data_IF_786125820508
#
_entry.id   IF_786125820508
#
_cell.length_a   1.000
_cell.length_b   1.000
_cell.length_c   1.000
_cell.angle_alpha   90.00
_cell.angle_beta   90.00
_cell.angle_gamma   90.00
#
_symmetry.space_group_name_H-M   'P 1'
#
loop_
_entity.id
_entity.type
_entity.pdbx_description
1 polymer ?
2 non-polymer ?
3 non-polymer ?
4 non-polymer ?
5 non-polymer ?
6 non-polymer ?
7 water ?
#
# COMPACT_ATOMS: atom_id res chain seq x y z
N UNK A 1 15.25 -9.08 5.48
CA UNK A 1 13.89 -9.69 5.26
C UNK A 1 13.71 -10.36 3.90
N UNK A 2 12.55 -11.00 3.67
CA UNK A 2 12.29 -11.75 2.43
C UNK A 2 11.80 -10.87 1.28
N UNK A 3 11.86 -11.44 0.07
CA UNK A 3 11.34 -10.84 -1.16
C UNK A 3 10.36 -11.83 -1.79
N UNK A 4 9.54 -11.37 -2.74
CA UNK A 4 8.65 -12.25 -3.52
C UNK A 4 9.51 -12.99 -4.54
N UNK A 5 9.45 -14.32 -4.56
CA UNK A 5 10.28 -15.15 -5.49
C UNK A 5 9.53 -15.44 -6.81
N UNK A 6 8.96 -14.39 -7.40
CA UNK A 6 8.12 -14.45 -8.61
C UNK A 6 7.80 -13.02 -9.02
N UNK A 7 7.65 -12.76 -10.33
CA UNK A 7 7.40 -11.41 -10.85
C UNK A 7 5.91 -11.07 -11.16
N UNK A 8 5.03 -12.07 -11.26
CA UNK A 8 3.59 -11.86 -11.45
C UNK A 8 2.88 -12.02 -10.10
N UNK A 9 2.40 -10.88 -9.59
CA UNK A 9 1.85 -10.77 -8.28
C UNK A 9 0.39 -10.32 -8.48
N UNK A 10 -0.52 -10.94 -7.73
CA UNK A 10 -1.94 -10.64 -7.77
C UNK A 10 -2.34 -9.89 -6.52
N UNK A 11 -3.38 -9.06 -6.68
CA UNK A 11 -4.05 -8.42 -5.57
C UNK A 11 -5.54 -8.55 -5.70
N UNK A 12 -6.22 -8.52 -4.56
CA UNK A 12 -7.67 -8.49 -4.49
C UNK A 12 -8.09 -7.48 -3.44
N UNK A 13 -9.13 -6.72 -3.77
CA UNK A 13 -9.76 -5.80 -2.83
C UNK A 13 -10.80 -6.61 -2.08
N UNK A 14 -10.51 -6.92 -0.82
CA UNK A 14 -11.39 -7.69 0.04
C UNK A 14 -12.77 -7.03 0.26
N UNK A 15 -12.70 -5.73 0.55
CA UNK A 15 -13.84 -4.90 0.89
C UNK A 15 -13.51 -3.43 0.60
N UNK A 16 -14.54 -2.62 0.40
CA UNK A 16 -14.41 -1.23 -0.01
C UNK A 16 -14.79 -0.35 1.14
N UNK A 17 -13.99 0.68 1.39
CA UNK A 17 -14.38 1.77 2.26
C UNK A 17 -15.66 2.47 1.75
N UNK A 18 -16.63 2.72 2.65
CA UNK A 18 -17.75 3.60 2.29
C UNK A 18 -17.38 5.07 2.13
N UNK A 19 -16.14 5.46 2.43
CA UNK A 19 -15.71 6.87 2.34
C UNK A 19 -15.68 7.38 0.91
N UNK A 20 -15.35 6.50 -0.05
CA UNK A 20 -15.07 6.87 -1.44
C UNK A 20 -15.96 6.07 -2.38
N UNK A 21 -16.09 6.58 -3.61
CA UNK A 21 -16.67 5.78 -4.71
C UNK A 21 -15.79 4.56 -4.99
N UNK A 22 -16.41 3.43 -5.26
CA UNK A 22 -15.65 2.19 -5.52
C UNK A 22 -14.66 2.30 -6.67
N UNK A 23 -15.08 2.95 -7.74
CA UNK A 23 -14.14 3.21 -8.86
C UNK A 23 -12.88 4.03 -8.47
N UNK A 24 -13.04 4.96 -7.52
CA UNK A 24 -11.92 5.76 -7.00
C UNK A 24 -10.99 4.92 -6.15
N UNK A 25 -11.57 4.01 -5.36
CA UNK A 25 -10.79 3.06 -4.60
C UNK A 25 -9.99 2.18 -5.59
N UNK A 26 -10.67 1.65 -6.61
CA UNK A 26 -9.98 0.77 -7.60
C UNK A 26 -8.82 1.50 -8.27
N UNK A 27 -9.11 2.74 -8.68
CA UNK A 27 -8.15 3.61 -9.33
C UNK A 27 -6.93 3.93 -8.47
N UNK A 28 -7.16 4.35 -7.23
CA UNK A 28 -6.07 4.67 -6.30
C UNK A 28 -5.15 3.46 -6.12
N UNK A 29 -5.76 2.28 -5.90
CA UNK A 29 -4.98 1.06 -5.67
C UNK A 29 -4.20 0.66 -6.93
N UNK A 30 -4.87 0.63 -8.07
CA UNK A 30 -4.22 0.29 -9.34
C UNK A 30 -3.00 1.21 -9.60
N UNK A 31 -3.21 2.52 -9.44
CA UNK A 31 -2.15 3.50 -9.67
C UNK A 31 -1.02 3.36 -8.67
N UNK A 32 -1.33 2.94 -7.44
CA UNK A 32 -0.30 2.68 -6.43
C UNK A 32 0.60 1.51 -6.80
N UNK A 33 0.00 0.42 -7.27
CA UNK A 33 0.78 -0.73 -7.77
C UNK A 33 1.63 -0.33 -8.99
N UNK A 34 1.06 0.45 -9.89
CA UNK A 34 1.78 0.98 -11.06
C UNK A 34 3.08 1.77 -10.75
N UNK A 35 3.05 2.55 -9.68
CA UNK A 35 4.25 3.25 -9.18
C UNK A 35 5.46 2.31 -9.00
N UNK A 36 5.21 1.19 -8.33
CA UNK A 36 6.24 0.21 -8.04
C UNK A 36 6.58 -0.66 -9.26
N UNK A 37 5.58 -1.06 -10.04
CA UNK A 37 5.85 -1.84 -11.27
C UNK A 37 6.63 -1.07 -12.33
N UNK A 38 6.50 0.26 -12.36
CA UNK A 38 7.32 1.11 -13.26
C UNK A 38 8.82 1.07 -13.01
N UNK A 39 9.27 0.77 -11.78
CA UNK A 39 10.70 0.78 -11.40
C UNK A 39 11.33 -0.60 -11.13
N UNK A 40 10.51 -1.66 -11.30
CA UNK A 40 10.88 -3.05 -11.05
C UNK A 40 10.41 -3.96 -12.19
N UNK A 41 10.85 -5.24 -12.18
CA UNK A 41 10.26 -6.26 -13.08
C UNK A 41 8.88 -6.83 -12.66
N UNK A 42 8.33 -6.39 -11.50
CA UNK A 42 7.09 -6.94 -10.94
C UNK A 42 5.88 -6.47 -11.76
N UNK A 43 4.93 -7.38 -11.99
CA UNK A 43 3.66 -7.09 -12.69
C UNK A 43 2.55 -7.39 -11.70
N UNK A 44 1.60 -6.46 -11.59
CA UNK A 44 0.51 -6.57 -10.63
C UNK A 44 -0.80 -6.75 -11.38
N UNK A 45 -1.62 -7.71 -10.93
CA UNK A 45 -2.92 -7.98 -11.57
C UNK A 45 -3.99 -8.01 -10.51
N UNK A 46 -5.11 -7.34 -10.78
CA UNK A 46 -6.27 -7.40 -9.92
C UNK A 46 -7.03 -8.69 -10.24
N UNK A 47 -7.34 -9.48 -9.22
CA UNK A 47 -8.21 -10.66 -9.36
C UNK A 47 -9.46 -10.50 -8.51
N UNK A 48 -10.54 -11.12 -8.99
CA UNK A 48 -11.87 -11.04 -8.36
C UNK A 48 -12.36 -12.31 -7.70
N UNK A 49 -11.53 -13.35 -7.69
CA UNK A 49 -11.93 -14.59 -7.07
C UNK A 49 -10.68 -15.38 -6.74
N UNK A 50 -10.80 -16.28 -5.77
CA UNK A 50 -9.65 -17.04 -5.25
C UNK A 50 -8.72 -16.22 -4.39
N UNK A 51 -7.65 -16.86 -3.94
CA UNK A 51 -6.66 -16.23 -3.05
C UNK A 51 -5.66 -15.40 -3.86
N UNK A 52 -5.53 -14.12 -3.55
CA UNK A 52 -4.50 -13.25 -4.16
C UNK A 52 -3.24 -13.26 -3.29
N UNK A 53 -2.11 -12.85 -3.86
CA UNK A 53 -0.88 -12.63 -3.06
C UNK A 53 -1.09 -11.53 -2.02
N UNK A 54 -1.63 -10.39 -2.47
CA UNK A 54 -1.83 -9.22 -1.64
C UNK A 54 -3.33 -8.98 -1.48
N UNK A 55 -3.85 -9.28 -0.30
CA UNK A 55 -5.21 -8.87 0.06
C UNK A 55 -5.26 -7.42 0.61
N UNK A 56 -6.10 -6.57 -0.02
CA UNK A 56 -6.36 -5.18 0.42
C UNK A 56 -7.65 -5.15 1.27
N UNK A 57 -7.52 -4.68 2.52
CA UNK A 57 -8.60 -4.75 3.50
C UNK A 57 -8.77 -3.35 4.11
N UNK A 58 -10.02 -2.94 4.30
CA UNK A 58 -10.39 -1.81 5.16
C UNK A 58 -10.98 -2.38 6.43
N UNK A 59 -10.41 -2.07 7.59
CA UNK A 59 -10.94 -2.55 8.87
C UNK A 59 -10.65 -1.54 9.95
N UNK A 60 -11.37 -1.63 11.06
CA UNK A 60 -11.14 -0.74 12.22
C UNK A 60 -10.85 -1.57 13.47
N UNK A 61 -10.13 -0.97 14.42
CA UNK A 61 -9.90 -1.62 15.71
C UNK A 61 -9.09 -2.91 15.55
N UNK A 62 -9.31 -3.80 16.51
CA UNK A 62 -8.83 -5.16 16.45
C UNK A 62 -9.60 -5.88 15.35
N UNK A 63 -8.89 -6.41 14.34
CA UNK A 63 -9.50 -6.96 13.11
C UNK A 63 -8.93 -8.31 12.69
N UNK A 64 -8.47 -9.12 13.65
CA UNK A 64 -8.05 -10.51 13.42
C UNK A 64 -6.57 -10.83 13.20
N UNK A 65 -5.68 -9.83 13.25
CA UNK A 65 -4.24 -10.08 13.14
C UNK A 65 -3.65 -9.61 14.45
N UNK A 66 -2.33 -9.50 14.56
CA UNK A 66 -1.73 -9.19 15.88
C UNK A 66 -1.85 -7.70 16.29
N UNK A 67 -2.28 -6.83 15.36
CA UNK A 67 -2.11 -5.41 15.52
C UNK A 67 -3.38 -4.64 15.30
N UNK A 68 -4.01 -4.19 16.40
CA UNK A 68 -5.25 -3.41 16.26
C UNK A 68 -4.96 -1.99 15.73
N UNK A 69 -5.86 -1.49 14.90
CA UNK A 69 -5.91 -0.06 14.59
C UNK A 69 -6.47 0.70 15.76
N UNK A 70 -6.31 2.02 15.70
CA UNK A 70 -6.29 2.87 16.89
C UNK A 70 -7.25 4.09 16.82
N UNK A 71 -8.32 4.00 16.01
CA UNK A 71 -9.24 5.13 15.78
C UNK A 71 -8.68 6.13 14.81
N UNK A 72 -9.39 7.26 14.63
CA UNK A 72 -8.93 8.31 13.71
C UNK A 72 -7.61 8.91 14.20
N UNK A 73 -6.71 9.18 13.26
CA UNK A 73 -5.35 9.62 13.57
C UNK A 73 -4.38 8.50 13.88
N UNK A 74 -3.15 8.88 14.22
CA UNK A 74 -2.08 7.91 14.52
C UNK A 74 -1.83 7.01 13.34
N UNK A 75 -1.91 5.69 13.55
CA UNK A 75 -1.66 4.71 12.51
C UNK A 75 -2.75 4.80 11.42
N UNK A 76 -2.35 4.89 10.14
CA UNK A 76 -3.24 5.03 9.02
C UNK A 76 -3.52 3.67 8.37
N UNK A 77 -2.53 2.78 8.40
CA UNK A 77 -2.57 1.48 7.70
C UNK A 77 -1.39 0.67 8.16
N UNK A 78 -1.40 -0.63 7.88
CA UNK A 78 -0.22 -1.42 8.01
C UNK A 78 -0.24 -2.52 6.97
N UNK A 79 0.93 -3.08 6.74
CA UNK A 79 1.09 -4.16 5.79
C UNK A 79 2.17 -5.14 6.21
N UNK A 80 2.14 -6.31 5.60
CA UNK A 80 3.01 -7.42 5.95
C UNK A 80 3.92 -7.70 4.80
N UNK A 81 5.20 -7.96 5.09
CA UNK A 81 6.20 -8.25 4.05
C UNK A 81 5.93 -9.55 3.29
N UNK A 82 6.71 -9.82 2.22
CA UNK A 82 6.46 -10.99 1.38
C UNK A 82 6.44 -12.30 2.14
N UNK A 83 5.53 -13.17 1.71
CA UNK A 83 5.33 -14.50 2.29
C UNK A 83 3.88 -14.91 2.04
N UNK A 84 3.58 -16.15 2.39
CA UNK A 84 2.24 -16.73 2.16
C UNK A 84 1.25 -16.24 3.23
N UNK A 85 -0.03 -16.50 2.99
CA UNK A 85 -1.09 -16.16 3.92
C UNK A 85 -1.27 -14.67 4.07
N UNK A 86 -1.17 -14.18 5.31
CA UNK A 86 -1.23 -12.75 5.60
C UNK A 86 -0.05 -11.97 5.02
N UNK A 87 1.07 -12.66 4.70
CA UNK A 87 2.20 -12.04 4.01
C UNK A 87 1.79 -11.30 2.76
N UNK A 88 2.35 -10.10 2.56
CA UNK A 88 1.94 -9.18 1.49
C UNK A 88 0.71 -8.31 1.71
N UNK A 89 -0.19 -8.70 2.64
CA UNK A 89 -1.50 -8.05 2.73
C UNK A 89 -1.37 -6.63 3.30
N UNK A 90 -2.29 -5.77 2.90
CA UNK A 90 -2.26 -4.34 3.18
C UNK A 90 -3.63 -3.96 3.74
N UNK A 91 -3.62 -3.48 4.98
CA UNK A 91 -4.78 -3.13 5.75
C UNK A 91 -4.84 -1.64 6.01
N UNK A 92 -6.01 -1.06 5.76
CA UNK A 92 -6.21 0.39 5.86
C UNK A 92 -7.25 0.62 6.95
N UNK A 93 -6.94 1.57 7.82
CA UNK A 93 -7.77 1.83 9.00
C UNK A 93 -9.03 2.57 8.56
N UNK A 94 -10.16 1.92 8.73
CA UNK A 94 -11.44 2.49 8.34
C UNK A 94 -11.84 3.67 9.20
N UNK A 95 -11.29 3.79 10.40
CA UNK A 95 -11.48 5.03 11.18
C UNK A 95 -10.87 6.28 10.58
N UNK A 96 -9.97 6.14 9.61
CA UNK A 96 -9.56 7.30 8.81
C UNK A 96 -10.63 7.60 7.77
N UNK A 97 -10.64 8.84 7.27
CA UNK A 97 -11.51 9.24 6.15
C UNK A 97 -10.69 9.26 4.85
N UNK A 98 -10.89 8.26 4.01
CA UNK A 98 -10.10 8.05 2.79
C UNK A 98 -10.65 8.93 1.66
N UNK A 99 -9.77 9.67 0.99
CA UNK A 99 -10.17 10.59 -0.04
C UNK A 99 -9.32 10.45 -1.30
N UNK A 100 -9.85 10.98 -2.40
CA UNK A 100 -9.12 11.02 -3.67
C UNK A 100 -8.00 12.06 -3.68
N UNK A 101 -8.17 13.14 -2.91
CA UNK A 101 -7.17 14.22 -2.77
C UNK A 101 -6.82 14.37 -1.28
N UNK A 102 -6.73 15.60 -0.76
CA UNK A 102 -6.29 15.90 0.62
C UNK A 102 -7.42 16.15 1.62
N UNK A 103 -8.69 15.94 1.23
CA UNK A 103 -9.84 16.17 2.10
C UNK A 103 -9.77 15.44 3.44
N UNK A 104 -9.24 14.22 3.40
CA UNK A 104 -8.94 13.40 4.59
C UNK A 104 -7.55 12.84 4.37
N UNK A 105 -7.38 11.52 4.49
CA UNK A 105 -6.11 10.85 4.23
C UNK A 105 -6.15 10.29 2.82
N UNK A 106 -5.15 10.63 2.01
CA UNK A 106 -5.14 10.19 0.64
C UNK A 106 -4.83 8.70 0.49
N UNK A 107 -5.77 7.99 -0.14
CA UNK A 107 -5.65 6.55 -0.28
C UNK A 107 -4.51 6.17 -1.21
N UNK A 108 -4.39 6.84 -2.36
CA UNK A 108 -3.28 6.57 -3.28
C UNK A 108 -1.92 6.62 -2.57
N UNK A 109 -1.65 7.72 -1.86
CA UNK A 109 -0.30 7.90 -1.25
C UNK A 109 -0.06 6.87 -0.17
N UNK A 110 -1.10 6.62 0.62
CA UNK A 110 -1.05 5.60 1.68
C UNK A 110 -0.75 4.21 1.09
N UNK A 111 -1.41 3.90 0.00
CA UNK A 111 -1.26 2.64 -0.71
C UNK A 111 0.12 2.46 -1.27
N UNK A 112 0.72 3.53 -1.80
CA UNK A 112 2.14 3.47 -2.28
C UNK A 112 3.05 3.07 -1.13
N UNK A 113 2.87 3.72 0.02
CA UNK A 113 3.68 3.41 1.21
C UNK A 113 3.46 1.94 1.67
N UNK A 114 2.20 1.53 1.80
CA UNK A 114 1.86 0.17 2.23
C UNK A 114 2.35 -0.92 1.28
N UNK A 115 2.19 -0.68 -0.02
CA UNK A 115 2.69 -1.64 -1.04
C UNK A 115 4.21 -1.82 -0.92
N UNK A 116 4.92 -0.74 -0.60
CA UNK A 116 6.37 -0.80 -0.37
C UNK A 116 6.75 -1.81 0.69
N UNK A 117 6.04 -1.76 1.82
CA UNK A 117 6.10 -2.78 2.88
C UNK A 117 5.70 -4.19 2.38
N UNK A 118 4.61 -4.29 1.63
CA UNK A 118 4.15 -5.56 1.01
C UNK A 118 5.21 -6.22 0.15
N UNK A 119 6.05 -5.40 -0.48
CA UNK A 119 7.18 -5.84 -1.32
C UNK A 119 8.50 -6.07 -0.59
N UNK A 120 8.58 -5.69 0.70
CA UNK A 120 9.71 -5.96 1.57
C UNK A 120 10.52 -4.75 2.00
N UNK A 121 10.13 -3.52 1.64
CA UNK A 121 10.86 -2.32 2.09
C UNK A 121 10.54 -1.97 3.53
N UNK A 122 11.55 -1.50 4.26
CA UNK A 122 11.35 -0.83 5.54
C UNK A 122 11.24 0.67 5.35
N UNK A 123 11.37 1.41 6.45
CA UNK A 123 11.28 2.88 6.42
C UNK A 123 12.57 3.54 6.00
N UNK A 124 12.42 4.77 5.51
CA UNK A 124 13.49 5.61 5.03
C UNK A 124 13.67 6.77 6.00
N UNK A 125 14.91 7.20 6.15
CA UNK A 125 15.23 8.43 6.86
C UNK A 125 15.16 9.65 5.93
N UNK A 126 15.00 9.47 4.61
CA UNK A 126 14.82 10.56 3.69
C UNK A 126 13.39 11.12 3.80
N UNK A 127 13.23 12.40 4.23
CA UNK A 127 11.87 13.01 4.24
C UNK A 127 11.16 13.13 2.88
N UNK A 128 11.91 13.11 1.78
CA UNK A 128 11.34 13.03 0.41
C UNK A 128 10.83 11.67 0.01
N UNK A 129 11.25 10.62 0.71
CA UNK A 129 10.85 9.24 0.40
C UNK A 129 9.38 8.96 0.75
N UNK A 130 8.68 8.25 -0.13
CA UNK A 130 7.35 7.71 0.17
C UNK A 130 7.40 6.74 1.39
N UNK A 131 8.54 6.07 1.58
CA UNK A 131 8.78 5.20 2.74
C UNK A 131 9.21 5.89 4.04
N UNK A 132 9.27 7.24 4.04
CA UNK A 132 9.44 8.02 5.29
C UNK A 132 8.28 7.67 6.22
N UNK A 133 8.51 7.61 7.55
CA UNK A 133 7.38 7.22 8.44
C UNK A 133 6.18 8.17 8.52
N UNK A 134 6.40 9.46 8.32
CA UNK A 134 5.37 10.49 8.51
C UNK A 134 4.64 10.77 7.20
N UNK A 135 3.34 10.51 7.21
CA UNK A 135 2.46 10.88 6.12
C UNK A 135 2.40 12.42 5.96
N UNK A 136 2.50 12.87 4.73
CA UNK A 136 2.13 14.23 4.39
C UNK A 136 1.57 14.20 2.97
N UNK A 137 0.61 15.06 2.70
CA UNK A 137 0.05 15.12 1.36
C UNK A 137 1.06 15.80 0.46
N UNK A 138 1.15 15.31 -0.77
CA UNK A 138 1.88 15.96 -1.84
C UNK A 138 0.95 15.99 -3.02
N UNK A 139 1.24 16.91 -3.94
CA UNK A 139 0.54 17.02 -5.21
C UNK A 139 0.65 15.67 -5.93
N UNK A 140 -0.47 14.96 -6.00
CA UNK A 140 -0.48 13.63 -6.65
C UNK A 140 -0.29 13.65 -8.19
N UNK A 141 -0.64 14.77 -8.82
CA UNK A 141 -0.33 15.00 -10.22
C UNK A 141 1.19 15.07 -10.53
N UNK A 142 2.02 15.46 -9.56
CA UNK A 142 3.49 15.49 -9.72
C UNK A 142 4.20 14.43 -8.87
N UNK A 143 3.47 13.43 -8.39
CA UNK A 143 4.00 12.43 -7.47
C UNK A 143 5.11 11.65 -8.16
N UNK A 144 6.22 11.44 -7.48
CA UNK A 144 7.24 10.46 -7.92
C UNK A 144 7.98 9.91 -6.72
N UNK A 145 8.50 8.69 -6.85
CA UNK A 145 9.36 8.04 -5.84
C UNK A 145 10.65 8.82 -5.72
N UNK A 146 11.23 8.91 -4.51
CA UNK A 146 12.57 9.49 -4.36
C UNK A 146 13.64 8.52 -4.90
N UNK A 147 14.86 9.03 -5.05
CA UNK A 147 16.05 8.21 -5.34
C UNK A 147 16.29 7.11 -4.28
N UNK A 148 16.02 7.46 -3.02
CA UNK A 148 16.07 6.52 -1.91
C UNK A 148 15.05 5.37 -2.06
N UNK A 149 13.83 5.68 -2.48
CA UNK A 149 12.81 4.66 -2.80
C UNK A 149 13.22 3.70 -3.93
N UNK A 150 13.72 4.25 -5.04
CA UNK A 150 14.05 3.49 -6.26
C UNK A 150 15.25 2.54 -5.99
N UNK A 151 16.29 3.07 -5.35
CA UNK A 151 17.42 2.26 -4.87
C UNK A 151 16.97 1.13 -3.95
N UNK A 152 16.12 1.47 -2.97
CA UNK A 152 15.53 0.50 -2.06
C UNK A 152 14.87 -0.67 -2.78
N UNK A 153 13.95 -0.38 -3.69
CA UNK A 153 13.17 -1.45 -4.34
C UNK A 153 13.99 -2.23 -5.38
N UNK A 154 14.87 -1.53 -6.09
CA UNK A 154 15.77 -2.18 -7.06
C UNK A 154 16.85 -3.07 -6.42
N UNK A 155 17.24 -2.80 -5.16
CA UNK A 155 18.16 -3.67 -4.42
C UNK A 155 17.53 -5.04 -4.11
N UNK A 156 16.21 -5.04 -3.87
CA UNK A 156 15.42 -6.27 -3.70
C UNK A 156 15.09 -7.02 -5.01
N UNK A 157 14.74 -6.28 -6.08
CA UNK A 157 14.18 -6.87 -7.32
C UNK A 157 14.93 -6.61 -8.63
N UNK A 158 16.03 -5.85 -8.60
CA UNK A 158 16.70 -5.41 -9.83
C UNK A 158 15.86 -4.44 -10.64
#
# INVERSE_FOLDING_TARGET
GPVWRKHYITYRINNYTPDMNREDVDYAIRKAFQVWSNVTPLKFSKINTGMADILVVFARGAHGDDHAFDGKGGILAHAFGPGSGIGGDAHFDEDEFWTTHSGGTNLFLTAVHEIGHSLGLGHSSDPKAVMFPTYKYVDINTFRLSADDIRGIQSLYG
#
